data_IF_407101105883
#
_entry.id   IF_407101105883
#
_cell.length_a   1.000
_cell.length_b   1.000
_cell.length_c   1.000
_cell.angle_alpha   90.00
_cell.angle_beta   90.00
_cell.angle_gamma   90.00
#
_symmetry.space_group_name_H-M   'P 1'
#
loop_
_entity.id
_entity.type
_entity.pdbx_description
1 polymer ?
#
# COMPACT_ATOMS: atom_id res chain seq x y z
N UNK A 1 3.06 2.31 9.36
CA UNK A 1 1.89 2.16 7.73
C UNK A 1 2.94 2.16 6.75
N UNK A 2 2.68 0.69 6.32
CA UNK A 2 4.09 0.20 4.92
C UNK A 2 3.23 0.72 3.79
N UNK A 3 4.12 1.38 3.05
CA UNK A 3 3.70 1.50 1.78
C UNK A 3 4.12 0.83 0.87
N UNK A 4 3.57 0.18 -0.06
CA UNK A 4 3.96 -0.64 -1.40
C UNK A 4 3.51 0.39 -2.73
N UNK A 5 4.56 0.54 -3.43
CA UNK A 5 4.83 0.95 -4.61
C UNK A 5 5.12 -0.25 -5.56
N UNK A 6 3.81 -0.22 -6.57
CA UNK A 6 4.15 -0.53 -7.82
C UNK A 6 3.78 -0.17 -8.88
N UNK A 7 4.68 0.11 -10.37
CA UNK A 7 4.75 0.56 -11.38
C UNK A 7 4.21 -0.05 -12.53
N UNK A 8 2.89 0.47 -13.00
CA UNK A 8 2.56 0.02 -14.81
C UNK A 8 2.95 0.64 -15.77
N UNK A 9 4.43 0.33 -16.54
CA UNK A 9 4.64 1.08 -17.58
C UNK A 9 3.42 0.86 -18.34
N UNK A 10 3.07 1.78 -19.17
CA UNK A 10 2.51 2.36 -20.54
C UNK A 10 3.80 2.67 -21.73
N UNK A 11 3.29 1.86 -22.71
CA UNK A 11 4.15 1.78 -23.68
C UNK A 11 4.20 2.70 -24.70
N UNK A 12 5.72 3.31 -24.55
CA UNK A 12 6.39 4.12 -25.94
C UNK A 12 7.75 4.06 -25.48
N UNK A 13 8.46 3.63 -25.93
CA UNK A 13 10.25 3.68 -26.39
C UNK A 13 11.21 2.67 -25.33
N UNK A 14 11.91 1.96 -26.00
CA UNK A 14 13.21 1.58 -25.87
C UNK A 14 13.67 0.64 -24.65
N UNK A 15 13.84 -0.38 -25.12
CA UNK A 15 14.56 -1.97 -24.51
C UNK A 15 15.32 -1.30 -23.62
N UNK A 16 15.30 -0.78 -22.35
CA UNK A 16 15.83 -0.69 -21.25
C UNK A 16 15.27 -0.96 -20.22
N UNK A 17 14.97 -1.88 -18.91
CA UNK A 17 14.10 -1.62 -17.85
C UNK A 17 12.35 -2.59 -17.68
N UNK A 18 12.71 -3.93 -18.52
CA UNK A 18 11.41 -4.65 -18.76
C UNK A 18 10.98 -5.21 -16.77
N UNK A 19 11.55 -4.22 -15.58
CA UNK A 19 11.36 -5.29 -14.70
C UNK A 19 9.85 -4.25 -13.62
N UNK A 20 9.32 -5.42 -13.20
CA UNK A 20 8.63 -4.40 -12.62
C UNK A 20 8.78 -3.48 -11.40
N UNK A 21 9.13 -2.60 -11.13
CA UNK A 21 9.44 -1.69 -10.42
C UNK A 21 8.45 -1.96 -8.91
N UNK A 22 9.36 -1.90 -8.10
CA UNK A 22 9.05 -2.12 -6.56
C UNK A 22 9.46 -1.45 -5.53
N UNK A 23 8.79 -1.05 -4.51
CA UNK A 23 9.76 -0.68 -3.12
C UNK A 23 9.10 -0.70 -1.88
N UNK A 24 9.28 -1.05 -0.60
CA UNK A 24 8.78 -0.55 0.21
C UNK A 24 9.19 0.54 1.15
N UNK A 25 8.19 0.96 1.62
CA UNK A 25 8.81 2.39 2.37
C UNK A 25 7.32 2.96 3.64
N UNK A 26 7.55 3.80 4.21
CA UNK A 26 7.47 4.60 5.19
C UNK A 26 6.57 5.73 4.96
N UNK A 27 5.56 6.27 4.99
CA UNK A 27 5.02 7.12 5.28
C UNK A 27 5.28 8.12 6.50
N UNK A 28 6.05 9.35 6.44
CA UNK A 28 6.49 10.63 6.93
C UNK A 28 5.41 11.46 7.42
N UNK A 29 4.81 11.93 6.20
CA UNK A 29 3.35 13.08 6.48
C UNK A 29 3.90 13.54 5.17
N UNK A 30 2.67 14.62 4.96
CA UNK A 30 2.38 15.53 3.70
C UNK A 30 3.42 16.75 4.12
N UNK A 31 3.30 17.22 2.68
CA UNK A 31 3.95 18.66 2.76
C UNK A 31 3.94 19.46 1.34
N UNK A 32 3.95 20.26 0.76
CA UNK A 32 4.31 20.98 -0.68
C UNK A 32 5.02 21.51 -1.31
N UNK A 33 5.33 21.06 -2.18
CA UNK A 33 6.09 21.70 -3.40
C UNK A 33 6.00 22.67 -4.35
N UNK A 34 6.64 23.56 -4.58
CA UNK A 34 6.37 24.65 -5.48
C UNK A 34 6.99 23.99 -6.83
N UNK A 35 6.45 24.38 -8.01
CA UNK A 35 6.81 24.08 -9.34
C UNK A 35 7.58 25.26 -9.65
N UNK A 36 8.35 25.31 -10.67
CA UNK A 36 9.04 26.79 -11.77
C UNK A 36 8.06 27.61 -12.30
N UNK A 37 6.75 27.04 -12.29
CA UNK A 37 5.54 27.99 -12.95
C UNK A 37 4.74 28.63 -11.65
N UNK A 38 5.44 28.38 -10.53
CA UNK A 38 4.69 29.23 -8.98
C UNK A 38 3.32 27.95 -8.63
N UNK A 39 3.11 27.06 -9.56
CA UNK A 39 1.78 25.98 -8.58
C UNK A 39 2.28 25.32 -7.56
N UNK A 40 1.32 25.50 -6.63
CA UNK A 40 2.00 24.53 -5.33
C UNK A 40 1.25 23.34 -5.83
N UNK A 41 2.07 21.83 -5.36
CA UNK A 41 1.41 20.62 -5.77
C UNK A 41 1.91 19.60 -3.92
N UNK A 42 0.51 19.57 -3.17
CA UNK A 42 0.59 18.79 -2.26
C UNK A 42 1.38 17.34 -2.69
N UNK A 43 1.87 17.14 -1.68
CA UNK A 43 3.07 15.63 -1.93
C UNK A 43 3.04 15.31 -0.56
N UNK A 44 2.50 13.64 -0.32
CA UNK A 44 3.29 12.95 0.61
C UNK A 44 4.48 12.62 0.75
N UNK A 45 5.03 12.22 1.30
CA UNK A 45 6.82 12.50 1.64
C UNK A 45 6.77 10.80 2.25
N UNK A 46 7.65 10.23 1.66
CA UNK A 46 7.22 8.26 1.82
C UNK A 46 9.17 8.15 1.73
N UNK A 47 9.89 7.80 2.79
CA UNK A 47 11.09 7.06 3.20
C UNK A 47 11.07 5.77 2.90
N UNK A 48 11.58 5.36 1.70
CA UNK A 48 11.57 4.25 1.01
C UNK A 48 12.93 2.96 0.57
N UNK A 49 13.24 2.24 1.18
CA UNK A 49 14.93 1.55 0.63
C UNK A 49 15.88 2.19 1.89
N UNK A 50 16.91 1.45 2.23
CA UNK A 50 17.55 0.93 1.46
C UNK A 50 16.61 -0.31 1.47
N UNK A 51 16.16 -1.37 0.39
CA UNK A 51 15.48 -2.80 0.56
C UNK A 51 16.52 -3.85 0.11
N UNK A 52 16.92 -5.07 0.78
CA UNK A 52 17.70 -6.01 1.15
C UNK A 52 16.93 -7.03 0.16
N UNK A 53 17.10 -8.14 -0.62
CA UNK A 53 16.43 -8.82 -1.51
C UNK A 53 16.87 -10.71 -0.56
N UNK A 54 15.45 -10.56 0.12
CA UNK A 54 15.95 -11.54 1.20
C UNK A 54 15.62 -13.17 0.94
N UNK A 55 15.02 -13.48 -0.06
CA UNK A 55 14.34 -14.60 -0.83
C UNK A 55 14.39 -14.37 -2.36
N UNK A 56 14.34 -15.34 -3.09
CA UNK A 56 14.15 -15.56 -4.97
C UNK A 56 13.16 -16.59 -4.82
N UNK A 57 11.99 -17.08 -5.01
CA UNK A 57 11.25 -17.85 -5.05
C UNK A 57 10.76 -18.01 -6.86
N UNK A 58 10.81 -19.75 -7.01
CA UNK A 58 11.03 -19.29 -8.75
C UNK A 58 9.93 -20.86 -8.73
N UNK A 59 8.32 -20.80 -9.82
CA UNK A 59 7.53 -21.54 -9.92
C UNK A 59 7.84 -22.91 -9.98
N UNK A 60 8.83 -23.43 -10.18
CA UNK A 60 9.61 -24.54 -10.36
C UNK A 60 9.41 -25.71 -9.03
N UNK A 61 10.10 -24.36 -8.13
CA UNK A 61 10.07 -25.40 -6.16
C UNK A 61 8.96 -25.01 -5.33
N UNK A 62 8.69 -23.45 -5.95
CA UNK A 62 8.10 -22.82 -4.60
C UNK A 62 6.30 -22.43 -5.38
N UNK A 63 6.22 -23.29 -6.93
CA UNK A 63 4.86 -23.01 -7.06
C UNK A 63 4.42 -21.44 -7.95
N UNK A 64 5.41 -20.39 -7.75
CA UNK A 64 5.23 -19.05 -7.71
C UNK A 64 7.11 -18.46 -7.91
N UNK A 65 6.53 -17.49 -9.15
CA UNK A 65 7.93 -16.44 -9.22
C UNK A 65 7.61 -14.97 -8.15
N UNK A 66 8.48 -15.38 -7.77
CA UNK A 66 8.21 -13.64 -6.74
C UNK A 66 9.79 -13.58 -6.15
N UNK A 67 9.83 -12.23 -5.62
CA UNK A 67 10.67 -11.65 -5.64
C UNK A 67 10.22 -11.24 -3.94
N UNK A 68 11.20 -11.96 -2.63
CA UNK A 68 11.21 -11.05 -1.34
C UNK A 68 11.89 -10.11 -1.09
N UNK A 69 11.56 -9.40 -0.19
CA UNK A 69 12.36 -7.76 -0.11
C UNK A 69 11.87 -7.55 1.44
N UNK A 70 13.13 -7.19 2.28
CA UNK A 70 13.34 -6.90 3.43
C UNK A 70 13.30 -5.06 3.58
N UNK A 71 12.81 -4.58 4.20
CA UNK A 71 12.43 -3.04 4.68
C UNK A 71 12.51 -3.06 6.23
N UNK A 72 13.54 -1.82 6.33
CA UNK A 72 13.52 -1.22 7.91
C UNK A 72 14.14 -1.83 8.93
N UNK A 73 15.17 -1.89 9.68
CA UNK A 73 16.25 -2.20 10.83
C UNK A 73 15.21 -2.94 12.16
N UNK A 74 15.42 -3.48 12.19
CA UNK A 74 14.96 -4.19 13.40
C UNK A 74 16.34 -5.02 14.40
N UNK A 75 15.91 -4.98 15.75
CA UNK A 75 16.81 -5.27 16.62
C UNK A 75 16.99 -6.94 17.01
N UNK A 76 17.91 -7.77 16.61
CA UNK A 76 17.82 -8.77 16.38
C UNK A 76 17.32 -9.99 17.52
N UNK A 77 16.89 -9.05 18.83
CA UNK A 77 15.62 -9.65 20.37
C UNK A 77 14.35 -9.62 19.99
N UNK A 78 14.03 -8.64 18.54
CA UNK A 78 13.07 -8.63 18.61
C UNK A 78 12.12 -9.35 17.73
N UNK A 79 13.09 -10.08 17.02
CA UNK A 79 13.06 -11.41 16.14
C UNK A 79 13.11 -12.72 16.67
N UNK A 80 11.96 -13.55 16.08
CA UNK A 80 12.16 -14.69 16.59
C UNK A 80 12.95 -15.83 16.02
N UNK A 81 13.09 -16.83 16.45
CA UNK A 81 13.98 -17.71 15.74
C UNK A 81 14.00 -18.00 14.67
N UNK A 82 12.69 -18.67 13.88
CA UNK A 82 12.48 -18.76 12.97
C UNK A 82 13.03 -17.99 11.34
N UNK A 83 12.65 -16.40 12.07
CA UNK A 83 12.83 -14.91 11.30
C UNK A 83 14.42 -15.13 11.24
N UNK A 84 15.09 -14.65 12.00
CA UNK A 84 16.37 -14.61 12.62
C UNK A 84 17.46 -16.25 11.94
N UNK A 85 16.48 -17.45 11.44
CA UNK A 85 17.17 -18.26 10.65
C UNK A 85 17.00 -18.22 9.28
N UNK A 86 15.92 -17.41 8.69
CA UNK A 86 15.64 -16.86 7.11
C UNK A 86 16.41 -15.76 6.96
N UNK A 87 16.68 -15.05 7.79
CA UNK A 87 17.52 -13.50 7.21
C UNK A 87 19.01 -14.14 7.70
N UNK A 88 19.44 -15.04 8.17
CA UNK A 88 20.38 -15.80 8.41
C UNK A 88 21.93 -14.71 7.11
N UNK A 89 22.79 -14.32 7.57
CA UNK A 89 23.63 -13.31 6.48
C UNK A 89 23.33 -12.19 5.74
N UNK A 90 22.18 -11.71 5.86
CA UNK A 90 21.49 -10.58 6.00
C UNK A 90 21.01 -10.03 6.92
N UNK A 91 20.89 -8.17 6.79
CA UNK A 91 20.36 -7.51 7.90
C UNK A 91 19.30 -7.58 8.07
N UNK A 92 19.21 -8.07 9.99
CA UNK A 92 17.99 -7.93 10.46
C UNK A 92 16.76 -6.77 10.14
N UNK A 93 15.81 -7.17 9.18
CA UNK A 93 14.90 -6.62 8.68
C UNK A 93 13.46 -6.61 9.61
N UNK A 94 12.72 -5.47 9.63
CA UNK A 94 11.20 -5.33 10.23
C UNK A 94 10.17 -6.06 9.77
N UNK A 95 10.08 -5.45 8.16
CA UNK A 95 9.13 -6.22 7.21
C UNK A 95 9.56 -6.50 6.10
N UNK A 96 8.69 -7.66 5.48
CA UNK A 96 9.20 -8.50 5.20
C UNK A 96 8.24 -9.03 3.88
N UNK A 97 8.15 -8.50 2.94
CA UNK A 97 6.73 -8.50 1.80
C UNK A 97 7.60 -9.12 0.09
N UNK A 98 6.71 -10.00 -0.05
CA UNK A 98 6.87 -10.73 -1.78
C UNK A 98 6.03 -9.69 -2.46
N UNK A 99 6.13 -9.89 -4.12
CA UNK A 99 6.46 -9.04 -4.96
C UNK A 99 6.27 -10.16 -6.02
N UNK A 100 4.90 -10.71 -6.54
CA UNK A 100 5.00 -11.50 -7.81
C UNK A 100 5.89 -10.99 -9.16
N UNK A 101 6.49 -11.55 -9.76
CA UNK A 101 6.78 -11.29 -10.92
C UNK A 101 7.03 -12.37 -11.97
N UNK A 102 6.89 -11.86 -13.18
CA UNK A 102 6.49 -13.24 -13.97
C UNK A 102 7.79 -13.16 -15.17
N UNK A 103 8.96 -12.37 -14.72
CA UNK A 103 10.12 -12.09 -15.52
C UNK A 103 11.62 -13.13 -15.02
N UNK A 104 12.28 -13.52 -15.27
CA UNK A 104 13.58 -14.05 -14.91
C UNK A 104 14.67 -12.80 -14.72
N UNK A 105 14.72 -12.60 -13.49
CA UNK A 105 15.38 -11.56 -12.46
C UNK A 105 17.04 -11.51 -12.28
N UNK A 106 17.79 -10.89 -12.80
CA UNK A 106 19.05 -10.81 -12.24
C UNK A 106 19.38 -10.36 -10.93
N UNK A 107 18.33 -10.98 -10.50
CA UNK A 107 18.65 -10.33 -8.77
C UNK A 107 18.90 -11.33 -8.06
N UNK A 108 19.95 -10.98 -7.03
CA UNK A 108 20.55 -12.20 -6.18
C UNK A 108 19.90 -11.78 -4.77
N UNK A 109 20.14 -13.00 -3.32
CA UNK A 109 19.60 -12.87 -2.44
C UNK A 109 20.85 -11.70 -1.91
N UNK A 110 20.44 -10.80 -1.06
CA UNK A 110 21.16 -9.99 -0.34
C UNK A 110 21.54 -8.84 -1.24
N UNK A 111 21.55 -8.53 -2.28
CA UNK A 111 21.06 -7.04 -3.21
C UNK A 111 20.20 -6.27 -2.55
N UNK A 112 20.44 -4.96 -2.45
CA UNK A 112 20.04 -3.75 -2.14
C UNK A 112 19.70 -3.09 -2.87
N UNK A 113 18.41 -2.40 -3.11
CA UNK A 113 18.28 -1.35 -4.20
C UNK A 113 17.27 -0.18 -3.37
N UNK A 114 17.47 0.92 -3.56
CA UNK A 114 16.87 2.40 -3.08
C UNK A 114 16.24 3.23 -3.99
N UNK A 115 15.74 4.12 -3.41
CA UNK A 115 14.77 5.07 -4.55
C UNK A 115 15.21 5.26 -5.49
N UNK A 116 16.56 5.14 -5.97
CA UNK A 116 16.93 5.27 -7.72
C UNK A 116 16.47 4.57 -8.70
N UNK A 117 15.55 3.32 -8.41
CA UNK A 117 15.07 3.24 -8.89
C UNK A 117 13.54 3.51 -10.07
N UNK A 118 13.22 4.72 -9.13
CA UNK A 118 12.25 5.52 -9.98
C UNK A 118 12.78 7.00 -10.47
N UNK A 119 12.06 7.65 -11.46
CA UNK A 119 12.48 8.44 -11.97
C UNK A 119 11.38 9.61 -11.42
N UNK A 120 11.38 11.12 -11.52
CA UNK A 120 10.28 11.90 -11.79
C UNK A 120 9.68 12.19 -12.63
N UNK A 121 7.99 12.40 -12.40
CA UNK A 121 6.78 12.25 -13.57
C UNK A 121 6.83 10.63 -13.55
N UNK A 122 7.03 9.99 -13.17
CA UNK A 122 6.18 8.49 -12.84
C UNK A 122 4.98 8.06 -12.34
N UNK A 123 4.32 7.72 -13.22
CA UNK A 123 3.31 7.12 -12.11
C UNK A 123 3.40 5.66 -11.47
N UNK A 124 2.76 5.77 -10.46
CA UNK A 124 3.10 4.82 -9.73
C UNK A 124 1.69 4.36 -8.41
N UNK A 125 1.47 2.77 -8.03
CA UNK A 125 0.43 2.26 -7.54
C UNK A 125 0.83 2.76 -6.02
N UNK A 126 0.03 3.09 -4.54
CA UNK A 126 0.52 2.87 -3.85
C UNK A 126 -0.26 1.69 -3.00
N UNK A 127 0.18 1.37 -2.08
CA UNK A 127 -0.58 -0.07 -2.17
C UNK A 127 -0.62 0.31 -0.21
N UNK A 128 -1.26 0.41 0.71
CA UNK A 128 -0.93 0.90 1.94
C UNK A 128 -2.62 0.12 3.05
N UNK A 129 -2.52 0.44 4.32
CA UNK A 129 -3.45 0.21 5.39
C UNK A 129 -3.87 1.18 5.72
N UNK A 130 -5.37 1.06 5.33
CA UNK A 130 -5.96 2.70 6.16
C UNK A 130 -6.31 2.69 7.75
N UNK A 131 -6.58 4.03 7.85
CA UNK A 131 -6.80 4.22 9.66
C UNK A 131 -7.56 2.78 10.01
N UNK A 132 -7.30 2.72 11.26
CA UNK A 132 -8.43 2.14 12.05
C UNK A 132 -9.58 3.30 12.62
N UNK A 133 -10.95 2.97 12.16
CA UNK A 133 -12.24 3.64 13.01
C UNK A 133 -12.98 3.46 13.72
N UNK A 134 -12.53 1.78 13.90
CA UNK A 134 -13.43 0.75 15.37
C UNK A 134 -14.77 0.49 14.43
N UNK A 135 -15.66 0.29 15.08
CA UNK A 135 -16.82 -0.14 14.63
C UNK A 135 -17.37 1.30 14.56
N UNK A 136 -18.62 1.24 13.57
CA UNK A 136 -19.00 2.55 12.59
C UNK A 136 -20.39 1.95 12.41
N UNK A 137 -21.38 2.82 12.76
CA UNK A 137 -22.54 3.25 11.67
C UNK A 137 -22.88 3.25 10.27
N UNK A 138 -24.07 2.99 9.58
CA UNK A 138 -23.80 2.55 8.03
C UNK A 138 -23.36 4.04 7.74
N UNK A 139 -24.31 5.18 8.46
CA UNK A 139 -23.93 6.46 8.15
C UNK A 139 -22.32 6.74 7.62
N UNK A 140 -21.64 6.46 8.80
CA UNK A 140 -20.18 7.04 8.25
C UNK A 140 -19.53 5.54 7.23
N UNK A 141 -19.72 4.20 7.48
CA UNK A 141 -18.98 3.37 6.72
C UNK A 141 -19.86 3.20 5.23
N UNK A 142 -20.49 3.35 5.41
CA UNK A 142 -21.45 3.19 3.76
C UNK A 142 -21.58 4.84 2.96
N UNK A 143 -21.96 5.53 3.69
CA UNK A 143 -22.58 7.16 3.19
C UNK A 143 -24.28 7.21 3.18
N UNK A 144 -24.71 5.83 4.27
CA UNK A 144 -25.98 6.15 4.34
C UNK A 144 -26.69 7.50 4.49
N UNK A 145 -27.94 8.15 3.97
CA UNK A 145 -28.58 9.48 4.19
C UNK A 145 -29.20 9.91 5.40
N UNK A 146 -29.52 8.08 6.12
CA UNK A 146 -30.12 7.67 7.59
C UNK A 146 -31.77 8.31 7.05
N UNK A 147 -32.76 8.57 8.73
CA UNK A 147 -34.06 9.49 8.80
C UNK A 147 -34.30 10.81 8.89
N UNK A 148 -35.37 11.37 8.88
CA UNK A 148 -35.85 12.68 9.22
C UNK A 148 -35.44 13.15 10.78
N UNK A 149 -35.12 13.64 10.87
CA UNK A 149 -34.92 14.91 12.30
C UNK A 149 -36.31 15.07 13.26
N UNK A 150 -36.98 15.53 12.17
CA UNK A 150 -37.96 16.18 12.73
C UNK A 150 -39.40 15.57 12.43
N UNK A 151 -40.57 15.94 12.18
CA UNK A 151 -41.92 15.24 12.08
C UNK A 151 -42.21 14.12 12.07
N UNK A 152 -41.75 13.84 13.95
CA UNK A 152 -42.59 12.92 14.89
C UNK A 152 -41.72 11.60 14.23
N UNK A 153 -40.17 11.69 13.73
CA UNK A 153 -39.05 10.84 14.13
C UNK A 153 -38.29 11.02 15.10
N UNK A 154 -38.18 9.60 15.75
CA UNK A 154 -37.69 9.36 17.16
C UNK A 154 -36.52 8.26 17.07
N UNK A 155 -35.48 8.36 17.37
CA UNK A 155 -34.47 7.04 17.63
C UNK A 155 -33.92 6.18 16.73
N UNK A 156 -34.20 6.83 15.59
CA UNK A 156 -34.20 6.30 13.94
C UNK A 156 -32.87 6.88 13.36
N UNK A 157 -32.32 8.23 13.76
CA UNK A 157 -32.23 9.05 12.60
C UNK A 157 -30.93 8.58 11.99
N UNK A 158 -30.11 7.95 12.43
CA UNK A 158 -28.91 7.29 12.09
C UNK A 158 -28.85 5.51 11.81
N UNK A 159 -30.27 5.26 11.90
CA UNK A 159 -30.35 3.22 11.39
C UNK A 159 -29.86 2.94 9.77
N UNK A 160 -30.23 1.91 9.68
CA UNK A 160 -29.71 1.14 8.10
C UNK A 160 -30.97 1.26 7.50
N UNK A 161 -32.29 1.36 7.99
CA UNK A 161 -33.49 1.26 7.33
C UNK A 161 -33.82 -0.31 7.34
N UNK A 162 -34.70 -0.48 6.39
CA UNK A 162 -34.87 -1.86 5.77
C UNK A 162 -33.76 -2.97 5.32
N UNK A 163 -33.51 -3.84 6.30
CA UNK A 163 -32.60 -4.75 5.48
C UNK A 163 -32.77 -5.94 4.02
N UNK A 164 -34.16 -6.37 4.29
CA UNK A 164 -34.68 -6.97 3.35
C UNK A 164 -36.10 -6.91 2.94
N UNK A 165 -36.71 -7.91 2.45
CA UNK A 165 -38.32 -8.02 1.92
C UNK A 165 -38.72 -9.02 2.41
N UNK A 166 -40.30 -9.41 2.69
CA UNK A 166 -41.09 -10.90 2.72
C UNK A 166 -40.07 -12.31 1.96
N UNK A 167 -40.04 -12.06 0.42
CA UNK A 167 -39.32 -12.70 -0.47
C UNK A 167 -37.98 -12.46 -0.43
N UNK A 168 -36.99 -12.49 0.08
CA UNK A 168 -36.66 -14.14 0.07
C UNK A 168 -36.65 -14.77 1.17
N UNK A 169 -37.11 -13.29 2.40
CA UNK A 169 -37.14 -14.22 4.02
C UNK A 169 -35.72 -14.31 4.53
N UNK A 170 -35.28 -13.92 4.06
CA UNK A 170 -33.71 -13.88 4.31
C UNK A 170 -32.45 -12.63 4.25
N UNK A 171 -31.61 -12.76 4.84
CA UNK A 171 -30.80 -10.95 4.67
C UNK A 171 -29.66 -11.76 3.76
N UNK A 172 -29.10 -10.76 2.66
CA UNK A 172 -28.24 -11.57 1.16
C UNK A 172 -27.31 -11.23 1.98
N UNK A 173 -26.26 -11.90 1.66
CA UNK A 173 -24.42 -12.12 1.63
C UNK A 173 -24.40 -10.39 1.09
N UNK A 174 -23.28 -9.70 2.06
CA UNK A 174 -22.86 -8.53 1.45
C UNK A 174 -24.07 -7.22 1.39
N UNK A 175 -25.53 -7.13 2.52
CA UNK A 175 -25.77 -6.56 2.72
C UNK A 175 -25.37 -5.26 3.74
N UNK A 176 -25.09 -4.09 3.23
CA UNK A 176 -24.31 -3.04 3.71
C UNK A 176 -24.83 -2.48 5.54
N UNK A 177 -24.18 -3.33 5.98
CA UNK A 177 -24.52 -3.04 7.65
C UNK A 177 -23.71 -2.00 8.55
N UNK A 178 -23.43 -1.97 9.98
CA UNK A 178 -22.85 -1.34 10.90
C UNK A 178 -21.86 -2.90 10.57
N UNK A 179 -20.87 -1.96 11.61
CA UNK A 179 -19.31 -2.82 11.81
C UNK A 179 -17.79 -2.18 11.84
N UNK A 180 -17.06 -3.03 11.54
CA UNK A 180 -15.21 -2.43 11.40
C UNK A 180 -14.95 -1.77 10.28
N UNK A 181 -14.84 -0.64 10.20
CA UNK A 181 -14.40 0.52 9.33
C UNK A 181 -12.58 0.36 9.76
N UNK A 182 -12.36 0.75 8.45
CA UNK A 182 -10.59 0.87 8.31
C UNK A 182 -9.86 -0.06 8.83
N UNK A 183 -8.23 -0.03 8.80
CA UNK A 183 -7.40 -1.15 8.92
C UNK A 183 -7.11 -2.36 7.88
N UNK A 184 -7.98 -1.84 6.15
CA UNK A 184 -8.25 -2.28 5.17
C UNK A 184 -7.09 -2.22 3.84
N UNK A 185 -6.42 -3.21 3.40
CA UNK A 185 -5.63 -2.92 2.25
C UNK A 185 -6.36 -1.99 0.89
N UNK A 186 -5.99 -0.51 0.81
CA UNK A 186 -6.17 0.14 -0.22
C UNK A 186 -5.23 0.36 -1.10
N UNK A 187 -5.68 0.60 -2.48
CA UNK A 187 -4.41 0.54 -3.57
C UNK A 187 -4.77 2.01 -4.01
N UNK A 188 -3.95 2.95 -4.00
CA UNK A 188 -4.38 3.94 -4.59
C UNK A 188 -3.46 3.65 -5.76
N UNK A 189 -4.43 4.32 -6.86
CA UNK A 189 -3.36 4.54 -8.65
C UNK A 189 -3.22 5.12 -9.05
N UNK A 190 -1.74 5.32 -10.10
CA UNK A 190 -1.98 6.43 -10.94
C UNK A 190 -1.39 7.74 -10.27
N UNK A 191 -0.45 7.81 -9.35
CA UNK A 191 -0.08 8.70 -8.10
C UNK A 191 1.30 9.27 -9.07
N UNK A 192 1.37 10.41 -9.15
CA UNK A 192 2.84 10.89 -10.01
C UNK A 192 3.94 10.98 -8.97
N UNK A 193 5.06 10.62 -9.69
CA UNK A 193 6.13 10.80 -8.60
C UNK A 193 6.33 12.50 -9.01
N UNK A 194 6.64 13.29 -8.19
CA UNK A 194 7.11 14.68 -8.28
C UNK A 194 8.43 14.71 -8.68
N UNK A 195 9.34 14.31 -7.21
CA UNK A 195 10.58 14.06 -7.06
C UNK A 195 11.14 12.80 -6.09
N UNK A 196 12.47 12.84 -6.65
CA UNK A 196 13.17 11.74 -6.01
C UNK A 196 14.04 12.23 -5.34
N UNK A 197 14.49 12.30 -4.07
CA UNK A 197 15.81 12.35 -3.07
C UNK A 197 17.07 10.91 -2.66
N UNK A 198 17.74 10.56 -3.59
CA UNK A 198 18.40 9.70 -3.64
C UNK A 198 19.31 9.70 -2.12
N UNK A 199 19.96 10.80 -2.16
CA UNK A 199 20.29 10.77 -0.64
C UNK A 199 19.98 10.34 0.77
N UNK A 200 18.35 11.34 1.34
CA UNK A 200 17.66 10.64 2.12
C UNK A 200 16.87 9.71 1.85
N UNK A 201 16.85 8.70 0.62
CA UNK A 201 15.85 7.69 0.66
C UNK A 201 14.54 8.52 0.58
N UNK A 202 14.18 9.70 -0.14
CA UNK A 202 12.85 9.91 0.12
C UNK A 202 12.49 10.06 -1.35
N UNK A 203 10.70 9.51 -1.68
CA UNK A 203 10.22 9.75 -2.91
C UNK A 203 9.22 10.70 -2.04
N UNK A 204 8.68 11.65 -2.93
CA UNK A 204 7.36 12.79 -2.79
C UNK A 204 6.85 11.97 -3.88
N UNK A 205 5.44 12.45 -3.72
CA UNK A 205 3.85 11.14 -4.61
C UNK A 205 3.09 12.19 -4.01
N UNK A 206 2.73 12.94 -5.22
CA UNK A 206 1.59 13.68 -5.50
C UNK A 206 0.35 13.15 -4.88
N UNK A 207 -0.41 13.81 -4.17
CA UNK A 207 -1.64 13.36 -3.45
C UNK A 207 -1.82 13.56 -2.13
#
# INVERSE_FOLDING_TARGET
MTLLCRVTASSFLLAVLKYMKFILGKKLGMTQVFREDGAVVPVTRVFAGPCVVTQIKHATKDGVDSVQVGFGEQKSFRLNKAKQGHLKDLATVRFVKEFRSSEDHDLKRGDTFSVKVFAPGEKVHVVGTSKGKGFQGVVKRHGFGGQPRSHGQKHTERTTGSIGATGPQRVFKGQRMPGRMGTDRVTTKNLKVVRVDAENNLIFIKG
#
